data_IF_103360721781
#
_entry.id   IF_103360721781
#
_cell.length_a   1.000
_cell.length_b   1.000
_cell.length_c   1.000
_cell.angle_alpha   90.00
_cell.angle_beta   90.00
_cell.angle_gamma   90.00
#
_symmetry.space_group_name_H-M   'P 1'
#
loop_
_entity.id
_entity.type
_entity.pdbx_description
1 polymer ?
#
# COMPACT_ATOMS: atom_id res chain seq x y z
N UNK A 1 -14.04 5.44 -9.79
CA UNK A 1 -13.33 6.04 -8.27
C UNK A 1 -13.56 4.38 -7.89
N UNK A 2 -12.75 3.95 -7.99
CA UNK A 2 -12.37 2.29 -7.44
C UNK A 2 -12.98 1.80 -6.22
N UNK A 3 -14.23 1.28 -5.50
CA UNK A 3 -14.51 1.00 -4.29
C UNK A 3 -13.73 0.18 -3.82
N UNK A 4 -12.21 0.20 -3.16
CA UNK A 4 -11.30 -0.57 -2.14
C UNK A 4 -12.02 -1.08 -0.66
N UNK A 5 -13.16 -1.05 -0.22
CA UNK A 5 -13.27 -1.44 1.28
C UNK A 5 -14.80 -1.69 1.13
N UNK A 6 -15.30 -3.05 0.06
CA UNK A 6 -16.85 -3.28 0.41
C UNK A 6 -16.75 -4.47 1.13
N UNK A 7 -15.74 -4.78 1.37
CA UNK A 7 -15.27 -5.89 2.51
C UNK A 7 -14.47 -5.88 3.39
N UNK A 8 -14.44 -5.58 5.10
CA UNK A 8 -13.35 -5.54 5.58
C UNK A 8 -13.06 -6.73 6.43
N UNK A 9 -14.18 -7.79 6.34
CA UNK A 9 -13.25 -9.36 6.41
C UNK A 9 -12.24 -9.58 5.77
N UNK A 10 -11.51 -8.80 4.82
CA UNK A 10 -10.17 -9.53 4.56
C UNK A 10 -8.95 -8.99 5.60
N UNK A 11 -9.38 -7.52 6.19
CA UNK A 11 -8.08 -7.49 6.86
C UNK A 11 -8.22 -8.10 7.95
N UNK A 12 -9.40 -9.23 8.86
CA UNK A 12 -9.12 -9.54 10.10
C UNK A 12 -8.61 -10.95 9.62
N UNK A 13 -8.77 -11.62 8.16
CA UNK A 13 -8.22 -12.90 7.92
C UNK A 13 -6.99 -12.63 7.43
N UNK A 14 -6.66 -11.62 7.19
CA UNK A 14 -4.89 -11.50 7.08
C UNK A 14 -4.14 -11.48 8.13
N UNK A 15 -4.90 -10.81 9.63
CA UNK A 15 -4.40 -10.52 10.88
C UNK A 15 -4.38 -12.54 11.40
N UNK A 16 -5.02 -12.73 11.05
CA UNK A 16 -5.62 -14.64 11.71
C UNK A 16 -4.30 -15.03 10.76
N UNK A 17 -4.47 -15.15 9.82
CA UNK A 17 -3.11 -15.59 8.93
C UNK A 17 -1.52 -15.42 9.58
N UNK A 18 -1.36 -14.15 9.72
CA UNK A 18 0.18 -13.55 10.38
C UNK A 18 -0.23 -14.53 12.00
N UNK A 19 -1.00 -14.21 12.48
CA UNK A 19 -0.92 -14.37 13.94
C UNK A 19 -0.36 -16.07 14.19
N UNK A 20 -0.64 -17.36 12.94
CA UNK A 20 0.09 -18.02 13.13
C UNK A 20 1.60 -18.45 12.61
N UNK A 21 1.61 -17.32 12.69
CA UNK A 21 3.37 -17.63 12.66
C UNK A 21 3.82 -16.47 13.46
N UNK A 22 5.16 -17.01 14.26
CA UNK A 22 6.31 -16.53 15.37
C UNK A 22 6.41 -14.70 15.32
N UNK A 23 6.45 -14.16 15.98
CA UNK A 23 7.05 -12.75 15.77
C UNK A 23 7.09 -12.23 14.39
N UNK A 24 5.37 -12.10 13.63
CA UNK A 24 5.51 -11.46 12.53
C UNK A 24 3.91 -10.43 12.85
N UNK A 25 4.20 -9.46 12.32
CA UNK A 25 2.88 -8.85 12.40
C UNK A 25 2.89 -8.08 10.64
N UNK A 26 1.36 -7.77 10.62
CA UNK A 26 1.07 -7.03 9.08
C UNK A 26 0.58 -5.62 9.60
N UNK A 27 1.14 -4.70 8.77
CA UNK A 27 0.87 -3.48 8.91
C UNK A 27 -0.08 -3.08 7.39
N UNK A 28 -1.28 -2.19 7.68
CA UNK A 28 -1.76 -1.90 6.84
C UNK A 28 -2.06 -0.19 6.23
N UNK A 29 -1.47 0.36 5.20
CA UNK A 29 -1.37 1.84 4.19
C UNK A 29 -1.81 1.85 3.47
N UNK A 30 -2.87 3.28 3.38
CA UNK A 30 -3.30 4.13 2.36
C UNK A 30 -1.78 5.20 1.85
N UNK A 31 -2.06 5.11 0.52
CA UNK A 31 -0.80 5.79 -0.50
C UNK A 31 -2.45 6.40 -1.38
N UNK A 32 -2.36 7.65 -1.16
CA UNK A 32 -3.43 8.57 -1.84
C UNK A 32 -3.47 9.63 -2.17
N UNK A 33 -3.69 9.79 -3.73
CA UNK A 33 -4.06 11.50 -4.01
C UNK A 33 -5.75 12.08 -3.53
N UNK A 34 -6.29 11.17 -2.82
CA UNK A 34 -7.26 11.83 -2.39
C UNK A 34 -7.59 12.60 -1.30
N UNK A 35 -8.39 13.08 -0.46
CA UNK A 35 -8.16 13.89 0.55
C UNK A 35 -8.09 13.02 1.91
N UNK A 36 -6.80 13.39 2.40
CA UNK A 36 -6.88 12.35 4.21
C UNK A 36 -7.62 12.63 4.67
N UNK A 37 -8.30 13.60 5.25
CA UNK A 37 -9.57 13.67 6.08
C UNK A 37 -11.10 12.26 5.86
N UNK A 38 -10.95 12.80 4.43
CA UNK A 38 -11.92 11.63 3.69
C UNK A 38 -11.89 10.09 4.21
N UNK A 39 -10.67 9.83 4.34
CA UNK A 39 -10.15 8.57 4.11
C UNK A 39 -10.41 8.34 5.50
N UNK A 40 -9.91 8.93 6.28
CA UNK A 40 -9.56 8.83 7.89
C UNK A 40 -11.44 8.91 8.33
N UNK A 41 -11.93 9.46 7.20
CA UNK A 41 -13.82 9.31 7.88
C UNK A 41 -14.12 7.70 8.11
N UNK A 42 -13.55 6.93 7.25
CA UNK A 42 -14.03 5.80 6.96
C UNK A 42 -14.03 4.64 8.37
N UNK A 43 -14.82 4.31 8.83
CA UNK A 43 -14.57 3.10 9.64
C UNK A 43 -13.81 2.30 9.53
N UNK A 44 -13.86 1.59 8.75
CA UNK A 44 -12.75 0.38 7.95
C UNK A 44 -11.56 1.01 8.04
N UNK A 45 -11.04 2.16 7.77
CA UNK A 45 -9.73 2.58 7.63
C UNK A 45 -9.48 3.01 9.55
N UNK A 46 -9.88 3.55 10.18
CA UNK A 46 -9.56 3.66 11.16
C UNK A 46 -9.63 2.39 12.52
N UNK A 47 -10.14 1.18 12.03
CA UNK A 47 -10.01 -0.12 12.78
C UNK A 47 -8.85 -0.96 12.13
N UNK A 48 -8.13 -0.49 10.70
CA UNK A 48 -7.17 -1.66 10.22
C UNK A 48 -5.98 -1.09 9.92
N UNK A 49 -6.00 0.24 9.45
CA UNK A 49 -4.88 0.91 9.12
C UNK A 49 -3.95 1.62 9.99
N UNK A 50 -2.67 1.35 9.54
CA UNK A 50 -1.89 1.76 10.62
C UNK A 50 -1.82 3.86 10.07
N UNK A 51 -1.47 4.10 9.00
CA UNK A 51 -1.14 5.28 8.51
C UNK A 51 -2.03 5.14 6.88
N UNK A 52 -2.29 6.42 7.07
CA UNK A 52 -3.25 7.22 5.97
C UNK A 52 -2.19 8.59 5.58
N UNK A 53 -1.93 7.83 3.72
CA UNK A 53 -0.57 9.29 3.59
C UNK A 53 -1.74 9.61 2.21
N UNK A 54 -2.41 10.73 2.15
CA UNK A 54 -3.46 11.90 1.67
C UNK A 54 -3.21 13.30 0.83
N UNK A 55 -3.66 13.60 0.24
CA UNK A 55 -3.52 14.88 -0.21
C UNK A 55 -3.90 15.89 1.24
N UNK A 56 -3.53 16.85 1.77
CA UNK A 56 -4.34 18.02 2.62
C UNK A 56 -4.61 19.11 2.40
N UNK A 57 -5.46 19.57 2.56
CA UNK A 57 -5.78 21.28 2.77
C UNK A 57 -5.71 21.85 4.07
N UNK A 58 -4.62 22.91 3.75
CA UNK A 58 -4.67 24.12 5.22
C UNK A 58 -5.90 24.78 5.79
N UNK A 59 -6.10 24.92 7.24
CA UNK A 59 -6.94 26.25 7.63
C UNK A 59 -6.46 26.92 8.00
N UNK A 60 -7.31 28.52 8.07
CA UNK A 60 -6.85 29.38 8.36
C UNK A 60 -6.84 29.63 10.04
N UNK A 61 -5.86 29.78 10.98
CA UNK A 61 -5.47 30.09 12.05
C UNK A 61 -7.01 30.76 12.82
N UNK A 62 -7.44 31.73 11.95
CA UNK A 62 -8.30 32.90 13.03
C UNK A 62 -9.86 31.89 12.74
N UNK A 63 -9.92 31.65 11.81
CA UNK A 63 -11.69 30.94 11.10
C UNK A 63 -11.82 30.19 10.57
N UNK A 64 -11.06 28.73 10.82
CA UNK A 64 -10.98 27.20 10.66
C UNK A 64 -10.81 27.24 9.13
N UNK A 65 -11.20 28.30 8.10
CA UNK A 65 -11.46 28.05 6.80
C UNK A 65 -10.48 27.14 6.10
N UNK A 66 -10.63 26.10 5.20
CA UNK A 66 -9.98 25.42 4.00
C UNK A 66 -9.16 27.04 3.32
N UNK A 67 -8.07 27.56 3.27
CA UNK A 67 -7.51 28.45 2.27
C UNK A 67 -6.65 28.08 1.67
N UNK A 68 -5.55 27.10 1.51
CA UNK A 68 -4.58 26.42 1.10
C UNK A 68 -4.03 24.69 0.50
N UNK A 69 -3.66 24.84 0.01
CA UNK A 69 -2.99 23.46 -0.28
C UNK A 69 -1.71 23.31 1.07
N UNK A 70 -1.72 22.26 1.74
CA UNK A 70 -1.08 21.78 2.95
C UNK A 70 0.09 20.92 1.95
N UNK A 71 -1.27 20.30 1.56
CA UNK A 71 -0.39 18.55 0.98
C UNK A 71 -0.54 18.39 -0.39
N UNK A 72 0.09 18.23 -1.48
CA UNK A 72 -0.50 16.89 -3.00
C UNK A 72 0.34 16.09 -2.90
N UNK A 73 -0.20 15.01 -2.93
CA UNK A 73 0.16 13.55 -3.36
C UNK A 73 0.32 13.28 -5.13
N UNK A 74 1.00 13.35 -5.70
CA UNK A 74 1.21 13.14 -6.98
C UNK A 74 1.68 11.56 -7.16
N UNK A 75 1.59 10.57 -8.67
CA UNK A 75 2.34 9.74 -8.98
C UNK A 75 3.57 9.63 -8.52
N UNK A 76 4.75 10.95 -8.12
CA UNK A 76 6.00 10.60 -7.79
C UNK A 76 6.22 10.33 -6.85
N UNK A 77 4.78 11.31 -5.39
CA UNK A 77 5.02 11.18 -4.38
C UNK A 77 4.45 10.14 -3.53
N UNK A 78 3.89 9.14 -4.33
CA UNK A 78 3.47 7.77 -3.67
C UNK A 78 4.80 6.85 -3.71
N UNK A 79 5.77 6.99 -4.63
CA UNK A 79 6.89 6.11 -3.87
C UNK A 79 7.57 6.31 -3.02
N UNK A 80 7.89 7.27 -2.75
CA UNK A 80 8.32 8.39 -1.27
C UNK A 80 8.00 7.78 -0.26
N UNK A 81 6.51 7.77 -0.02
CA UNK A 81 6.13 7.01 1.06
C UNK A 81 5.76 5.70 1.23
N UNK A 82 6.37 4.56 0.20
CA UNK A 82 6.79 3.53 0.10
C UNK A 82 7.93 3.39 0.69
N UNK A 83 9.26 4.38 0.19
CA UNK A 83 10.18 4.53 1.27
C UNK A 83 10.43 5.01 2.76
N UNK A 84 9.36 5.77 2.93
CA UNK A 84 9.16 5.67 4.43
C UNK A 84 8.82 4.82 5.23
N UNK A 85 7.79 4.31 4.84
CA UNK A 85 7.23 3.11 5.61
C UNK A 85 8.23 1.43 5.23
N UNK A 86 9.41 1.82 4.21
CA UNK A 86 10.46 0.49 4.29
C UNK A 86 11.58 0.86 5.22
N UNK A 87 11.75 2.20 5.21
CA UNK A 87 12.40 2.32 5.94
C UNK A 87 12.28 3.04 7.70
N UNK A 88 11.03 2.54 7.61
CA UNK A 88 9.98 2.68 8.70
C UNK A 88 9.89 3.90 9.62
N UNK A 89 10.57 5.17 8.71
CA UNK A 89 9.98 6.67 9.44
C UNK A 89 8.67 6.86 9.04
N UNK A 90 8.15 7.91 10.44
CA UNK A 90 6.40 7.93 10.37
C UNK A 90 6.69 9.55 10.45
N UNK A 91 5.25 9.23 9.66
CA UNK A 91 4.75 11.18 9.44
C UNK A 91 4.66 12.10 10.34
N UNK A 92 5.12 11.86 11.39
CA UNK A 92 5.38 13.15 12.41
C UNK A 92 7.68 13.39 12.26
N UNK A 93 8.06 12.51 12.06
CA UNK A 93 9.57 12.22 12.09
C UNK A 93 9.62 13.05 10.04
N UNK A 94 8.92 13.01 9.31
CA UNK A 94 9.34 13.47 8.27
C UNK A 94 9.24 15.08 8.22
N UNK A 95 7.66 15.79 9.10
CA UNK A 95 7.29 16.72 9.60
C UNK A 95 8.48 17.43 10.17
N UNK A 96 8.94 17.03 11.15
CA UNK A 96 10.27 17.40 11.36
C UNK A 96 11.40 17.64 10.79
N UNK A 97 11.55 16.78 10.23
CA UNK A 97 13.11 16.75 9.03
C UNK A 97 12.71 15.91 7.98
N UNK A 98 12.53 16.87 6.70
CA UNK A 98 11.47 16.52 5.52
C UNK A 98 13.18 15.26 4.60
N UNK A 99 14.17 15.51 4.74
CA UNK A 99 15.02 14.78 4.59
C UNK A 99 15.57 13.74 4.92
N UNK A 100 14.73 13.06 6.24
CA UNK A 100 15.18 12.09 6.45
C UNK A 100 14.64 10.59 5.49
N UNK A 101 13.85 10.87 4.69
CA UNK A 101 13.91 9.74 3.42
C UNK A 101 14.74 9.54 2.89
N UNK A 102 16.03 10.37 2.79
CA UNK A 102 16.78 10.01 2.13
C UNK A 102 18.31 9.66 2.59
N UNK A 103 18.28 9.99 3.92
CA UNK A 103 19.20 9.22 4.51
C UNK A 103 19.59 7.80 4.16
N UNK A 104 20.99 7.32 3.56
CA UNK A 104 20.51 6.15 3.30
C UNK A 104 20.73 5.09 4.52
N UNK A 105 19.91 4.17 4.25
CA UNK A 105 19.61 2.55 5.28
C UNK A 105 19.64 1.57 4.42
N UNK A 106 21.08 0.69 5.08
CA UNK A 106 21.31 -0.44 3.99
C UNK A 106 19.87 -1.49 4.12
N UNK A 107 19.85 -2.54 2.92
CA UNK A 107 18.63 -2.60 2.84
C UNK A 107 17.82 -3.83 4.00
N UNK A 108 19.30 -4.56 4.94
CA UNK A 108 19.10 -5.89 6.17
C UNK A 108 18.75 -4.22 7.13
N UNK A 109 18.81 -2.91 6.79
CA UNK A 109 18.74 -2.12 8.76
C UNK A 109 17.60 -1.75 8.30
N UNK A 110 16.79 -2.07 6.95
CA UNK A 110 15.21 -1.20 6.75
C UNK A 110 14.19 -1.69 7.76
N UNK A 111 12.93 -1.40 8.29
CA UNK A 111 12.06 -1.58 9.32
C UNK A 111 11.33 -2.76 8.79
N UNK A 112 10.91 -2.50 7.35
CA UNK A 112 10.12 -3.23 6.46
C UNK A 112 10.75 -3.71 4.90
N UNK A 113 11.61 -4.63 4.34
CA UNK A 113 12.35 -4.92 3.68
C UNK A 113 10.99 -5.10 2.43
N UNK A 114 10.95 -4.20 1.26
CA UNK A 114 10.38 -4.33 0.05
C UNK A 114 10.07 -5.86 -0.28
N UNK A 115 10.56 -6.29 -0.07
CA UNK A 115 10.27 -8.21 -0.64
C UNK A 115 9.62 -8.58 0.44
N UNK A 116 9.00 -8.03 1.61
CA UNK A 116 7.86 -8.18 2.37
C UNK A 116 6.59 -7.33 2.00
N UNK A 117 6.59 -6.48 1.21
CA UNK A 117 5.61 -5.52 0.87
C UNK A 117 4.42 -6.25 -0.48
N UNK A 118 3.43 -5.76 -0.23
CA UNK A 118 2.55 -6.22 -0.86
C UNK A 118 1.69 -4.53 -1.42
N UNK A 119 1.83 -4.71 -2.68
CA UNK A 119 0.55 -3.46 -3.02
C UNK A 119 -0.14 -3.26 -3.66
N UNK A 120 -1.07 -2.91 -3.81
CA UNK A 120 -2.45 -2.73 -4.46
C UNK A 120 -2.66 -1.49 -4.89
N UNK A 121 -2.76 -1.30 -6.23
CA UNK A 121 -3.56 -0.11 -7.07
C UNK A 121 -4.31 -0.19 -7.83
N UNK A 122 -4.63 1.08 -8.40
CA UNK A 122 -5.91 1.04 -9.67
C UNK A 122 -5.63 1.59 -10.64
N UNK A 123 -4.24 1.54 -11.28
CA UNK A 123 -3.85 2.08 -12.63
C UNK A 123 -2.50 3.03 -12.63
N UNK A 124 -2.48 4.12 -13.52
CA UNK A 124 -1.30 4.32 -14.68
C UNK A 124 -0.39 5.57 -13.83
N UNK A 125 -1.20 5.86 -12.59
CA UNK A 125 -0.42 6.23 -11.40
C UNK A 125 0.22 5.62 -10.22
N UNK A 126 -0.14 4.56 -10.52
CA UNK A 126 1.01 3.81 -9.65
C UNK A 126 1.97 3.16 -10.07
N UNK A 127 1.99 3.27 -11.59
CA UNK A 127 2.97 2.58 -11.93
C UNK A 127 4.75 2.22 -12.06
N UNK A 128 5.40 3.82 -11.09
CA UNK A 128 6.53 3.60 -10.51
C UNK A 128 5.90 2.82 -9.29
N UNK A 129 4.88 2.86 -8.55
CA UNK A 129 5.09 1.92 -7.38
C UNK A 129 5.28 0.26 -7.17
N UNK A 130 4.08 0.07 -8.35
CA UNK A 130 4.56 -1.11 -9.20
C UNK A 130 5.68 -1.61 -9.06
N UNK A 131 6.49 -0.76 -10.56
CA UNK A 131 8.09 -0.99 -10.81
C UNK A 131 8.91 -1.37 -9.56
N UNK A 132 8.68 -0.06 -8.17
CA UNK A 132 9.44 0.08 -7.13
C UNK A 132 9.36 -1.40 -6.43
N UNK A 133 8.11 -1.69 -5.96
CA UNK A 133 7.82 -3.21 -5.37
C UNK A 133 8.30 -4.65 -6.04
N UNK A 134 7.95 -4.96 -7.02
CA UNK A 134 8.42 -5.71 -8.20
C UNK A 134 10.22 -5.97 -7.94
N UNK A 135 11.21 -4.57 -7.98
CA UNK A 135 12.08 -4.59 -7.99
C UNK A 135 12.61 -5.13 -6.96
N UNK A 136 11.70 -4.85 -5.47
CA UNK A 136 12.34 -5.25 -4.25
C UNK A 136 12.13 -6.72 -4.19
N UNK A 137 11.50 -7.54 -5.06
CA UNK A 137 10.88 -8.85 -4.77
C UNK A 137 9.87 -8.90 -4.08
N UNK A 138 8.78 -7.16 -3.82
CA UNK A 138 7.52 -7.82 -3.18
C UNK A 138 6.49 -7.99 -3.97
N UNK A 139 5.38 -7.93 -3.68
CA UNK A 139 4.14 -8.03 -4.78
C UNK A 139 3.01 -6.90 -5.37
N UNK A 140 2.79 -7.55 -6.52
CA UNK A 140 2.09 -5.85 -6.73
C UNK A 140 0.88 -6.49 -7.81
N UNK A 141 -0.50 -6.01 -6.76
CA UNK A 141 -1.43 -6.63 -7.81
C UNK A 141 -2.40 -4.99 -7.97
N UNK A 142 -2.53 -5.24 -9.58
CA UNK A 142 -3.71 -4.15 -10.41
C UNK A 142 -5.12 -4.04 -9.97
N UNK A 143 -5.65 -3.67 -9.86
CA UNK A 143 -6.72 -3.41 -9.76
C UNK A 143 -7.63 -2.31 -11.00
N UNK A 144 -8.74 -2.86 -11.36
CA UNK A 144 -9.13 -1.89 -12.52
C UNK A 144 -10.78 -2.04 -12.04
N UNK A 145 -11.76 -1.09 -12.72
CA UNK A 145 -13.43 -1.28 -12.71
C UNK A 145 -13.47 -1.64 -13.75
N UNK A 146 -14.02 -2.91 -13.67
CA UNK A 146 -14.37 -3.95 -15.19
C UNK A 146 -15.78 -3.12 -15.72
N UNK A 147 -16.50 -1.94 -15.03
CA UNK A 147 -17.41 -1.16 -15.75
C UNK A 147 -16.84 -0.76 -16.54
N UNK A 148 -15.89 -0.78 -16.98
CA UNK A 148 -15.04 0.70 -17.71
C UNK A 148 -13.66 -0.32 -18.34
N UNK A 149 -14.25 -0.68 -19.97
CA UNK A 149 -14.01 -1.78 -20.81
C UNK A 149 -12.41 -0.77 -21.28
N UNK A 150 -12.08 0.51 -20.91
CA UNK A 150 -10.64 1.38 -21.52
C UNK A 150 -9.54 0.90 -20.38
N UNK A 151 -10.18 1.09 -19.49
CA UNK A 151 -9.52 0.60 -18.00
C UNK A 151 -9.07 -0.95 -18.10
N UNK A 152 -9.89 -2.08 -18.51
CA UNK A 152 -9.41 -3.16 -18.40
C UNK A 152 -8.47 -3.54 -19.68
N UNK A 153 -8.66 -2.66 -20.64
CA UNK A 153 -7.79 -3.43 -21.87
C UNK A 153 -6.15 -2.31 -21.53
N UNK A 154 -6.52 -1.41 -21.21
CA UNK A 154 -5.50 -0.47 -20.53
C UNK A 154 -4.35 -1.46 -19.65
N UNK A 155 -5.35 -1.76 -18.63
CA UNK A 155 -4.64 -2.99 -17.54
C UNK A 155 -3.42 -3.70 -17.96
N UNK A 156 -4.65 -4.64 -18.94
CA UNK A 156 -4.12 -5.56 -19.60
C UNK A 156 -2.65 -5.04 -20.39
N UNK A 157 -2.73 -4.50 -20.89
CA UNK A 157 -1.15 -4.12 -21.80
C UNK A 157 -0.18 -3.10 -21.25
N UNK A 158 -0.56 -2.35 -19.82
CA UNK A 158 0.48 -2.08 -19.30
C UNK A 158 1.01 -2.54 -17.89
N UNK A 159 0.38 -3.18 -17.99
CA UNK A 159 0.74 -3.80 -16.43
C UNK A 159 1.24 -5.06 -16.45
N UNK A 160 0.19 -5.90 -16.76
CA UNK A 160 0.45 -7.21 -16.95
C UNK A 160 1.65 -8.00 -18.24
N UNK A 161 1.27 -7.22 -19.05
CA UNK A 161 2.07 -7.52 -20.52
C UNK A 161 3.98 -6.94 -20.10
N UNK A 162 3.86 -6.38 -19.40
CA UNK A 162 5.14 -5.47 -18.80
C UNK A 162 5.57 -5.89 -17.59
N UNK A 163 5.48 -7.13 -17.05
CA UNK A 163 5.32 -7.90 -15.84
C UNK A 163 5.61 -6.77 -14.56
N UNK A 164 5.06 -6.11 -14.59
CA UNK A 164 4.84 -4.78 -13.26
C UNK A 164 4.24 -5.19 -12.53
N UNK A 165 2.84 -6.08 -12.65
CA UNK A 165 2.06 -6.53 -11.91
C UNK A 165 1.78 -8.32 -11.79
N UNK A 166 1.59 -9.10 -10.62
CA UNK A 166 1.59 -10.30 -10.91
C UNK A 166 0.20 -10.57 -11.62
N UNK A 167 -1.10 -9.94 -11.17
CA UNK A 167 -2.44 -9.99 -11.83
C UNK A 167 -2.84 -8.79 -11.89
N UNK A 168 -4.32 -8.69 -12.77
CA UNK A 168 -5.37 -7.23 -12.34
C UNK A 168 -6.58 -7.67 -12.24
N UNK A 169 -7.38 -7.89 -11.34
CA UNK A 169 -8.51 -7.83 -10.59
C UNK A 169 -9.66 -7.06 -10.89
N UNK A 170 -10.83 -6.80 -10.61
CA UNK A 170 -11.76 -6.21 -10.29
C UNK A 170 -11.32 -6.26 -8.36
N UNK A 171 -11.97 -5.09 -7.84
CA UNK A 171 -11.60 -4.53 -6.54
C UNK A 171 -12.54 -5.83 -5.91
N UNK A 172 -12.79 -6.58 -6.19
CA UNK A 172 -13.30 -7.91 -5.10
C UNK A 172 -12.22 -8.52 -3.85
N UNK A 173 -12.54 -8.29 -2.79
CA UNK A 173 -11.60 -9.39 -1.96
C UNK A 173 -12.13 -10.25 -1.26
N UNK A 174 -13.69 -10.42 -1.38
CA UNK A 174 -13.66 -12.26 -0.98
C UNK A 174 -12.84 -12.89 -1.12
N UNK A 175 -12.93 -13.73 0.31
CA UNK A 175 -12.32 -15.33 0.25
C UNK A 175 -12.18 -16.08 -1.34
N UNK A 176 -13.17 -16.23 -1.56
CA UNK A 176 -14.00 -17.11 -2.43
C UNK A 176 -13.24 -16.51 -4.19
N UNK A 177 -13.05 -15.03 -4.04
CA UNK A 177 -12.90 -14.65 -5.29
C UNK A 177 -11.44 -14.41 -5.62
N UNK A 178 -10.88 -14.26 -6.66
CA UNK A 178 -9.40 -14.22 -7.18
C UNK A 178 -8.45 -13.47 -6.90
N UNK A 179 -8.76 -12.23 -6.48
CA UNK A 179 -7.82 -11.16 -5.66
C UNK A 179 -7.68 -11.17 -4.21
N UNK A 180 -9.28 -11.37 -3.53
CA UNK A 180 -9.14 -12.06 -2.30
C UNK A 180 -8.15 -13.07 -2.17
N UNK A 181 -8.77 -14.26 -2.66
CA UNK A 181 -7.72 -15.63 -3.04
C UNK A 181 -6.23 -15.34 -2.75
N UNK A 182 -5.55 -14.51 -3.73
CA UNK A 182 -4.06 -14.22 -4.38
C UNK A 182 -3.31 -13.56 -3.09
N UNK A 183 -4.22 -12.56 -2.69
CA UNK A 183 -3.91 -11.77 -1.06
C UNK A 183 -3.49 -12.48 0.17
N UNK A 184 -4.66 -13.40 0.36
CA UNK A 184 -4.48 -14.13 1.23
C UNK A 184 -3.30 -15.35 0.64
N UNK A 185 -2.90 -15.76 0.00
CA UNK A 185 -1.80 -17.09 -0.72
C UNK A 185 -0.24 -16.14 -0.93
N UNK A 186 -0.53 -14.66 -1.13
CA UNK A 186 0.54 -13.89 -0.96
C UNK A 186 0.78 -13.90 0.85
N UNK A 187 0.38 -13.28 1.22
CA UNK A 187 0.75 -12.90 2.60
C UNK A 187 0.92 -14.22 3.30
N UNK A 188 0.46 -15.59 3.49
CA UNK A 188 0.83 -16.77 3.45
C UNK A 188 2.54 -16.92 3.54
N UNK A 189 2.52 -16.67 1.83
CA UNK A 189 4.19 -17.05 1.28
C UNK A 189 4.96 -15.90 1.63
N UNK A 190 4.77 -15.11 1.86
CA UNK A 190 5.35 -13.98 2.65
C UNK A 190 5.89 -14.55 4.33
N UNK A 191 4.81 -14.81 4.56
CA UNK A 191 5.09 -15.35 6.50
C UNK A 191 6.16 -16.67 6.29
N UNK A 192 5.99 -17.02 5.70
CA UNK A 192 6.93 -18.27 4.89
C UNK A 192 8.20 -18.34 5.11
N UNK A 193 8.45 -17.05 4.14
CA UNK A 193 9.77 -16.55 3.82
C UNK A 193 10.20 -16.26 4.68
N UNK A 194 9.67 -15.01 5.50
CA UNK A 194 10.12 -14.22 6.62
C UNK A 194 10.94 -15.73 7.64
N UNK A 195 9.84 -16.22 7.86
CA UNK A 195 10.01 -17.63 8.89
C UNK A 195 11.87 -18.65 8.56
N UNK A 196 11.57 -19.19 7.14
CA UNK A 196 12.81 -19.46 6.34
C UNK A 196 14.22 -18.42 6.45
N UNK A 197 14.31 -17.61 6.02
CA UNK A 197 15.60 -16.89 5.99
C UNK A 197 15.82 -16.31 7.53
N UNK A 198 15.28 -16.27 8.68
CA UNK A 198 15.26 -15.66 9.87
C UNK A 198 15.92 -17.15 10.71
N UNK A 199 15.39 -18.42 10.20
CA UNK A 199 16.18 -19.80 10.34
C UNK A 199 17.90 -20.14 9.78
N UNK A 200 17.58 -19.36 8.63
CA UNK A 200 19.37 -19.68 8.03
C UNK A 200 19.93 -18.70 8.66
N UNK A 201 19.85 -17.76 8.98
CA UNK A 201 20.75 -16.90 10.07
C UNK A 201 21.03 -16.80 11.51
N UNK A 202 19.97 -18.30 11.60
CA UNK A 202 20.48 -18.88 13.17
C UNK A 202 21.67 -19.82 13.24
#
# INVERSE_FOLDING_TARGET
MVNFFQDPQIFDDLKKIVKQFKDINIEFYIISGGLQEIINGSETVQNNFTAVYGCELGENAEHGHLNYIKRAISFTEKTRYIFEINKGITPDEVKKEPFLVNKDISDNSRRIPLENMIYVGDGLTDIPCFSLIMRGHGVAFGVFDPSQQKSAKQALQEYIITKRVVSAHAPNYLADVELGSLIRAAVTSKCANITLRRREAE
#
